data_IF_794255816868
#
_entry.id   IF_794255816868
#
_cell.length_a   1.000
_cell.length_b   1.000
_cell.length_c   1.000
_cell.angle_alpha   90.00
_cell.angle_beta   90.00
_cell.angle_gamma   90.00
#
_symmetry.space_group_name_H-M   'P 1'
#
loop_
_entity.id
_entity.type
_entity.pdbx_description
1 polymer ?
#
# COMPACT_ATOMS: atom_id res chain seq x y z
N UNK A 1 -3.86 -16.55 -3.43
CA UNK A 1 -5.39 -15.69 -4.03
C UNK A 1 -4.76 -14.55 -4.80
N UNK A 2 -4.92 -14.53 -6.30
CA UNK A 2 -4.10 -13.44 -7.35
C UNK A 2 -4.79 -12.59 -7.78
N UNK A 3 -6.36 -12.34 -7.11
CA UNK A 3 -7.21 -10.89 -7.41
C UNK A 3 -6.64 -9.90 -7.20
N UNK A 4 -5.83 -9.52 -6.27
CA UNK A 4 -5.27 -8.35 -5.70
C UNK A 4 -5.08 -6.94 -6.84
N UNK A 5 -5.89 -6.00 -6.36
CA UNK A 5 -5.25 -4.67 -6.90
C UNK A 5 -4.40 -3.54 -6.68
N UNK A 6 -4.54 -2.80 -7.48
CA UNK A 6 -3.41 -1.48 -7.40
C UNK A 6 -3.98 0.02 -7.88
N UNK A 7 -4.39 0.96 -7.26
CA UNK A 7 -5.25 2.05 -7.53
C UNK A 7 -4.17 3.38 -7.06
N UNK A 8 -3.90 3.70 -8.43
CA UNK A 8 -2.97 4.84 -8.75
C UNK A 8 -3.37 6.06 -8.97
N UNK A 9 -3.22 7.40 -8.28
CA UNK A 9 -3.90 8.62 -8.91
C UNK A 9 -3.03 8.99 -9.62
N UNK A 10 -3.89 9.74 -11.02
CA UNK A 10 -2.94 10.64 -11.91
C UNK A 10 -2.93 11.97 -12.04
N UNK A 11 -2.52 12.86 -12.41
CA UNK A 11 -2.69 14.37 -12.60
C UNK A 11 -3.02 14.80 -13.94
N UNK A 12 -2.84 13.71 -15.06
CA UNK A 12 -3.37 14.35 -16.28
C UNK A 12 -2.84 13.37 -17.28
N UNK A 13 -3.25 13.30 -18.65
CA UNK A 13 -3.50 12.44 -19.72
C UNK A 13 -2.79 12.00 -19.95
N UNK A 14 -1.22 13.00 -20.45
CA UNK A 14 -0.22 12.26 -21.06
C UNK A 14 0.72 11.29 -20.31
N UNK A 15 0.62 11.76 -19.08
CA UNK A 15 1.23 10.93 -18.28
C UNK A 15 0.44 9.77 -17.94
N UNK A 16 -0.58 9.41 -18.18
CA UNK A 16 -1.56 8.02 -18.21
C UNK A 16 -1.24 7.19 -19.27
N UNK A 17 -1.11 8.07 -20.60
CA UNK A 17 -0.63 7.48 -21.82
C UNK A 17 0.70 6.57 -21.83
N UNK A 18 1.91 7.90 -21.42
CA UNK A 18 3.42 7.23 -20.76
C UNK A 18 3.25 5.93 -20.21
N UNK A 19 2.56 5.91 -19.37
CA UNK A 19 2.66 4.88 -18.82
C UNK A 19 1.48 3.77 -18.92
N UNK A 20 0.63 3.81 -19.97
CA UNK A 20 0.21 2.74 -20.88
C UNK A 20 0.80 1.96 -21.76
N UNK A 21 1.53 3.13 -22.33
CA UNK A 21 2.27 2.48 -23.15
C UNK A 21 3.60 1.93 -23.14
N UNK A 22 4.44 2.10 -22.03
CA UNK A 22 5.84 1.69 -21.35
C UNK A 22 5.35 0.57 -20.08
N UNK A 23 4.38 0.76 -20.06
CA UNK A 23 4.16 -0.18 -18.88
C UNK A 23 4.68 -0.13 -17.71
N UNK A 24 5.21 0.87 -17.02
CA UNK A 24 6.15 1.57 -15.91
C UNK A 24 5.60 2.66 -15.66
N UNK A 25 5.33 2.84 -14.23
CA UNK A 25 5.05 3.45 -13.26
C UNK A 25 6.13 3.97 -12.28
N UNK A 26 6.16 5.59 -12.03
CA UNK A 26 7.05 6.18 -10.99
C UNK A 26 6.64 7.34 -10.33
N UNK A 27 6.06 7.39 -8.57
CA UNK A 27 5.41 8.56 -8.05
C UNK A 27 7.26 9.59 -7.89
N UNK A 28 6.37 10.35 -8.22
CA UNK A 28 7.48 11.98 -7.71
C UNK A 28 7.55 12.13 -6.54
N UNK A 29 8.60 12.08 -6.10
CA UNK A 29 9.24 12.48 -4.81
C UNK A 29 10.05 13.38 -4.84
N UNK A 30 10.21 14.42 -3.84
CA UNK A 30 11.53 15.18 -3.06
C UNK A 30 12.23 14.44 -3.29
N UNK A 31 13.79 14.29 -3.55
CA UNK A 31 14.32 13.79 -3.16
C UNK A 31 15.66 13.99 -2.06
N UNK A 32 15.66 12.44 -1.21
CA UNK A 32 16.39 12.87 -0.22
C UNK A 32 17.77 12.68 -0.25
N UNK A 33 18.76 13.00 0.07
CA UNK A 33 20.23 13.10 -0.24
C UNK A 33 20.74 12.80 1.25
N UNK A 34 20.36 12.70 2.39
CA UNK A 34 20.52 12.76 3.76
C UNK A 34 20.06 11.52 4.40
N UNK A 35 20.70 10.94 6.16
CA UNK A 35 19.72 10.08 6.23
C UNK A 35 18.67 10.35 6.81
N UNK A 36 17.21 9.78 6.36
CA UNK A 36 16.32 10.14 6.59
C UNK A 36 16.15 10.55 8.06
N UNK A 37 15.01 11.31 7.98
CA UNK A 37 13.85 11.85 9.16
C UNK A 37 13.32 11.00 9.61
N UNK A 38 12.62 10.75 10.74
CA UNK A 38 11.31 10.11 11.30
C UNK A 38 10.60 10.67 10.90
N UNK A 39 10.46 11.38 9.46
CA UNK A 39 8.64 12.22 8.80
C UNK A 39 8.98 12.00 7.15
N UNK A 40 9.99 10.99 7.14
CA UNK A 40 10.89 10.73 5.47
C UNK A 40 9.52 9.93 4.66
N UNK A 41 8.98 11.03 3.84
CA UNK A 41 8.18 10.31 3.06
C UNK A 41 8.49 9.44 2.03
N UNK A 42 9.52 9.02 1.94
CA UNK A 42 10.32 7.97 1.31
C UNK A 42 9.39 6.34 1.88
N UNK A 43 9.41 6.58 3.34
CA UNK A 43 9.07 5.07 3.85
C UNK A 43 7.53 5.41 3.56
N UNK A 44 6.92 6.15 3.92
CA UNK A 44 5.36 6.05 3.82
C UNK A 44 5.16 5.64 2.35
N UNK A 45 5.99 6.01 0.82
CA UNK A 45 5.54 5.74 -0.06
C UNK A 45 6.50 4.42 -0.45
N UNK A 46 7.48 3.75 0.32
CA UNK A 46 7.81 2.68 0.47
C UNK A 46 6.64 1.39 0.76
N UNK A 47 6.15 1.51 2.01
CA UNK A 47 4.82 1.01 2.38
C UNK A 47 3.89 0.46 0.93
N UNK A 48 3.54 1.32 0.35
CA UNK A 48 2.47 1.21 -0.98
C UNK A 48 3.08 0.42 -1.92
N UNK A 49 4.54 0.58 -1.98
CA UNK A 49 5.17 -0.01 -3.24
C UNK A 49 5.91 -1.79 -2.36
N UNK A 50 5.89 -1.51 -1.15
CA UNK A 50 6.24 -2.90 -0.57
C UNK A 50 4.62 -3.82 -0.33
N UNK A 51 3.83 -3.37 -0.29
CA UNK A 51 2.32 -4.07 -0.80
C UNK A 51 2.28 -4.98 -2.23
N UNK A 52 2.82 -4.34 -3.19
CA UNK A 52 2.90 -4.93 -4.57
C UNK A 52 3.02 -5.89 -4.34
N UNK A 53 2.59 -7.31 -5.09
CA UNK A 53 3.23 -8.23 -5.40
C UNK A 53 2.63 -8.83 -7.11
N UNK A 54 3.55 -9.78 -7.28
CA UNK A 54 3.52 -10.30 -8.80
C UNK A 54 1.91 -10.73 -9.60
N UNK A 55 1.19 -10.33 -10.59
CA UNK A 55 0.34 -11.03 -10.68
C UNK A 55 -0.80 -9.61 -10.58
N UNK A 56 -0.47 -9.12 -9.73
CA UNK A 56 -1.57 -8.00 -8.89
C UNK A 56 -2.28 -6.69 -10.39
N UNK A 57 -3.53 -6.22 -10.43
CA UNK A 57 -3.56 -5.44 -10.95
C UNK A 57 -3.52 -3.79 -11.03
N UNK A 58 -2.97 -3.25 -11.93
CA UNK A 58 -2.51 -1.88 -11.69
C UNK A 58 -4.01 -1.24 -12.10
N UNK A 59 -4.89 0.03 -11.50
CA UNK A 59 -5.69 1.06 -11.81
C UNK A 59 -4.79 2.01 -12.38
N UNK A 60 -5.44 3.25 -12.81
CA UNK A 60 -5.42 4.90 -12.58
C UNK A 60 -6.45 5.23 -13.04
N UNK A 61 -6.58 6.04 -11.82
CA UNK A 61 -7.70 7.13 -11.45
C UNK A 61 -7.13 8.21 -12.51
N UNK A 62 -7.91 9.33 -12.80
CA UNK A 62 -8.03 10.43 -13.29
C UNK A 62 -9.18 10.97 -13.85
N UNK A 63 -9.36 12.39 -13.31
CA UNK A 63 -10.42 13.03 -13.69
C UNK A 63 -11.98 12.07 -13.75
N UNK A 64 -12.11 11.09 -12.22
CA UNK A 64 -13.58 10.44 -12.23
C UNK A 64 -13.54 9.92 -12.92
N UNK A 65 -12.52 8.81 -13.84
CA UNK A 65 -12.89 7.77 -14.70
C UNK A 65 -11.51 7.02 -14.01
N UNK A 66 -11.51 5.83 -14.33
CA UNK A 66 -10.78 4.40 -13.77
C UNK A 66 -10.22 4.05 -15.52
N UNK A 67 -9.13 4.19 -14.95
CA UNK A 67 -8.05 2.99 -16.57
C UNK A 67 -7.60 1.59 -16.15
N UNK A 68 -7.55 0.85 -16.99
CA UNK A 68 -7.05 -0.17 -16.91
C UNK A 68 -5.64 -0.38 -16.92
N UNK A 69 -4.26 -0.51 -16.53
CA UNK A 69 -3.23 -0.73 -16.84
C UNK A 69 -2.39 -2.00 -17.44
N UNK A 70 -2.55 -3.09 -16.25
CA UNK A 70 -2.04 -4.31 -16.83
C UNK A 70 -1.54 -5.12 -15.40
N UNK A 71 -1.21 -5.98 -15.07
CA UNK A 71 -0.48 -7.12 -13.90
C UNK A 71 0.87 -6.79 -13.72
N UNK A 72 1.06 -6.69 -12.09
CA UNK A 72 2.35 -6.35 -12.20
C UNK A 72 3.43 -7.04 -12.30
N UNK A 73 4.34 -7.14 -13.01
CA UNK A 73 5.82 -7.83 -13.06
C UNK A 73 6.64 -7.91 -11.84
N UNK A 74 6.95 -8.75 -11.30
CA UNK A 74 7.97 -8.98 -9.96
C UNK A 74 8.47 -10.47 -10.60
N UNK A 75 9.51 -10.65 -9.45
CA UNK A 75 10.50 -11.55 -8.90
C UNK A 75 10.12 -12.50 -7.97
N UNK A 76 9.56 -13.61 -8.20
CA UNK A 76 9.81 -14.72 -7.06
C UNK A 76 8.50 -14.20 -6.38
N UNK A 77 8.06 -14.71 -4.97
CA UNK A 77 6.92 -14.21 -3.80
C UNK A 77 6.98 -12.71 -3.37
N UNK A 78 8.09 -12.05 -3.45
CA UNK A 78 8.17 -10.88 -2.80
C UNK A 78 7.64 -10.06 -3.09
N UNK A 79 8.05 -8.02 -2.43
CA UNK A 79 7.60 -7.10 -3.30
C UNK A 79 7.32 -6.89 -4.62
N UNK A 80 6.45 -6.92 -5.29
CA UNK A 80 6.80 -6.45 -7.18
C UNK A 80 6.71 -5.08 -7.42
N UNK A 81 8.20 -4.47 -6.94
CA UNK A 81 8.40 -3.30 -7.55
C UNK A 81 10.21 -2.96 -7.65
N UNK A 82 11.01 -2.24 -7.79
CA UNK A 82 11.83 -1.64 -8.62
C UNK A 82 12.67 -0.71 -8.19
N UNK A 83 13.72 -0.62 -7.89
CA UNK A 83 14.72 0.55 -6.90
C UNK A 83 15.30 1.65 -8.59
N UNK A 84 15.19 2.58 -8.57
CA UNK A 84 15.19 3.91 -9.35
C UNK A 84 16.05 5.01 -9.04
N UNK A 85 17.43 4.73 -9.20
CA UNK A 85 18.90 5.99 -8.93
C UNK A 85 18.66 5.71 -7.29
N UNK A 86 19.40 6.86 -6.76
CA UNK A 86 19.76 7.17 -5.53
C UNK A 86 19.37 7.83 -4.56
N UNK A 87 18.62 8.76 -4.79
CA UNK A 87 17.92 9.31 -4.67
C UNK A 87 16.93 9.50 -3.34
N UNK A 88 16.88 8.02 -3.13
CA UNK A 88 15.63 7.42 -1.54
C UNK A 88 17.05 7.07 -0.80
N UNK A 89 16.66 6.77 0.55
CA UNK A 89 17.48 5.50 1.51
C UNK A 89 18.02 4.78 1.28
N UNK A 90 16.74 3.66 0.60
CA UNK A 90 16.94 2.39 0.43
C UNK A 90 17.95 2.64 -1.25
N UNK A 91 17.75 3.51 -1.68
CA UNK A 91 18.44 3.09 -3.50
C UNK A 91 20.04 3.69 -2.94
N UNK A 92 20.26 4.55 -2.35
CA UNK A 92 21.32 4.17 -1.82
C UNK A 92 22.25 3.96 -1.12
N UNK A 93 21.35 3.06 -0.24
CA UNK A 93 21.84 1.83 0.28
C UNK A 93 22.76 0.93 -0.30
N UNK A 94 22.26 0.55 -1.35
CA UNK A 94 22.17 -0.76 -2.64
C UNK A 94 23.03 0.02 -3.68
N UNK A 95 23.16 1.18 -4.22
CA UNK A 95 23.62 2.16 -4.84
C UNK A 95 23.43 1.18 -6.44
N UNK A 96 21.88 1.61 -6.47
CA UNK A 96 20.56 1.47 -7.63
C UNK A 96 20.85 2.32 -8.83
N UNK A 97 20.85 1.83 -9.95
CA UNK A 97 21.20 2.17 -10.76
C UNK A 97 20.00 3.34 -11.31
N UNK A 98 20.07 4.00 -12.31
CA UNK A 98 19.05 4.86 -12.75
C UNK A 98 18.46 4.71 -14.16
N UNK A 99 17.48 4.46 -14.37
CA UNK A 99 17.42 3.55 -15.46
C UNK A 99 16.05 4.00 -15.71
N UNK A 100 15.20 4.83 -15.07
CA UNK A 100 13.89 5.28 -16.16
C UNK A 100 14.24 7.36 -16.08
N UNK A 101 14.46 8.06 -16.66
CA UNK A 101 14.10 9.05 -17.14
C UNK A 101 13.04 9.30 -17.66
N UNK A 102 12.32 10.86 -16.74
CA UNK A 102 10.96 11.56 -17.26
C UNK A 102 11.75 13.18 -17.27
N UNK A 103 12.92 13.79 -16.90
CA UNK A 103 13.47 14.89 -17.26
C UNK A 103 12.83 15.75 -18.35
N UNK A 104 13.24 15.19 -19.96
CA UNK A 104 12.79 15.38 -21.16
C UNK A 104 11.51 16.58 -20.88
N UNK A 105 10.78 15.59 -19.99
CA UNK A 105 9.18 16.45 -19.69
C UNK A 105 9.23 17.31 -18.79
N UNK A 106 10.25 17.88 -18.32
CA UNK A 106 10.27 18.65 -17.61
C UNK A 106 11.83 19.90 -17.53
N UNK A 107 11.87 20.60 -16.72
CA UNK A 107 12.90 21.25 -16.27
C UNK A 107 14.02 20.33 -16.18
N UNK A 108 15.18 20.09 -17.19
CA UNK A 108 16.15 19.16 -16.62
C UNK A 108 17.13 19.72 -15.48
N UNK A 109 17.55 18.73 -14.89
CA UNK A 109 18.70 19.17 -13.92
C UNK A 109 20.06 18.62 -13.92
N UNK A 110 21.23 19.26 -13.66
CA UNK A 110 22.92 18.82 -14.23
C UNK A 110 22.98 17.22 -13.27
N UNK A 111 22.14 17.03 -12.43
CA UNK A 111 22.18 15.48 -11.52
C UNK A 111 21.54 14.39 -12.74
N UNK A 112 21.82 13.62 -12.95
CA UNK A 112 20.98 12.32 -13.32
C UNK A 112 19.51 11.94 -12.40
N UNK A 113 18.75 11.74 -13.48
CA UNK A 113 17.08 11.21 -12.01
C UNK A 113 16.83 12.39 -11.42
N UNK A 114 17.25 13.89 -11.49
CA UNK A 114 16.40 14.80 -10.94
C UNK A 114 15.93 15.74 -12.16
N UNK A 115 14.31 16.41 -11.76
CA UNK A 115 13.93 17.45 -12.36
C UNK A 115 13.03 17.83 -11.65
N UNK A 116 13.28 19.33 -11.91
CA UNK A 116 12.10 20.71 -11.98
C UNK A 116 10.63 20.55 -12.53
N UNK A 117 9.45 20.39 -10.77
CA UNK A 117 8.20 20.71 -11.28
C UNK A 117 8.01 22.29 -11.00
N UNK A 118 6.77 22.63 -11.30
CA UNK A 118 6.13 23.59 -10.51
C UNK A 118 5.85 23.37 -8.61
N UNK A 119 5.85 22.26 -8.44
CA UNK A 119 6.02 21.92 -7.37
C UNK A 119 7.54 21.46 -6.41
N UNK A 120 8.51 22.16 -7.53
CA UNK A 120 10.23 21.70 -6.61
C UNK A 120 10.66 20.42 -7.42
N UNK A 121 11.83 20.67 -6.72
CA UNK A 121 12.82 19.35 -7.41
C UNK A 121 12.09 17.75 -6.81
N UNK A 122 11.94 16.97 -7.92
CA UNK A 122 11.60 16.03 -8.17
C UNK A 122 12.85 14.62 -8.20
N UNK A 123 12.58 13.43 -8.03
CA UNK A 123 12.79 12.07 -8.55
C UNK A 123 11.94 11.08 -8.19
N UNK A 124 12.08 9.82 -8.91
CA UNK A 124 11.32 8.79 -8.52
C UNK A 124 11.95 7.30 -8.49
N UNK A 125 12.06 7.63 -6.96
CA UNK A 125 13.05 6.66 -6.78
C UNK A 125 12.33 5.00 -6.62
N UNK A 126 11.59 4.65 -7.28
CA UNK A 126 10.77 3.66 -6.83
C UNK A 126 9.86 3.42 -8.21
N UNK A 127 10.05 2.37 -9.05
CA UNK A 127 8.92 2.15 -10.08
C UNK A 127 7.99 1.01 -9.92
N UNK A 128 7.13 0.50 -10.58
CA UNK A 128 6.33 -0.54 -10.63
C UNK A 128 6.26 -0.49 -12.26
N UNK A 129 6.34 -2.24 -12.66
CA UNK A 129 6.61 -2.81 -14.24
C UNK A 129 4.80 -3.30 -14.05
N UNK A 130 4.47 -3.28 -15.23
CA UNK A 130 2.70 -3.97 -15.76
C UNK A 130 3.40 -4.85 -16.67
N UNK A 131 2.42 -5.46 -16.97
CA UNK A 131 1.93 -5.82 -18.72
C UNK A 131 0.52 -6.04 -19.08
N UNK A 132 0.20 -6.13 -20.38
CA UNK A 132 -1.59 -6.62 -20.06
C UNK A 132 -1.78 -8.05 -20.32
N UNK A 133 -1.68 -8.82 -19.93
CA UNK A 133 -1.74 -10.30 -19.97
C UNK A 133 -3.67 -10.67 -20.66
N UNK A 134 -4.46 -9.48 -20.13
CA UNK A 134 -5.82 -9.67 -20.30
C UNK A 134 -6.62 -8.71 -21.52
N UNK A 135 -5.39 -7.86 -22.50
CA UNK A 135 -5.95 -7.14 -23.24
C UNK A 135 -6.95 -6.13 -23.01
N UNK A 136 -7.01 -6.03 -21.83
CA UNK A 136 -7.63 -5.49 -21.15
C UNK A 136 -7.01 -3.07 -20.96
N UNK A 137 -6.02 -3.39 -21.52
CA UNK A 137 -5.04 -1.80 -21.62
C UNK A 137 -5.54 -1.00 -22.07
N UNK A 138 -5.81 -0.07 -21.11
CA UNK A 138 -6.40 1.67 -22.29
C UNK A 138 -7.89 1.50 -22.03
N UNK A 139 -8.52 0.30 -21.83
CA UNK A 139 -9.99 0.08 -21.63
C UNK A 139 -10.29 1.24 -19.96
N UNK A 140 -11.45 2.25 -20.16
CA UNK A 140 -11.77 2.65 -18.76
C UNK A 140 -13.35 2.60 -18.67
N UNK A 141 -13.50 3.32 -17.31
CA UNK A 141 -15.42 3.85 -17.38
C UNK A 141 -14.92 4.74 -16.27
N UNK A 142 -16.11 5.01 -15.83
CA UNK A 142 -16.46 6.44 -14.88
C UNK A 142 -16.20 5.82 -13.49
N UNK A 143 -16.17 6.34 -12.63
CA UNK A 143 -16.17 6.01 -11.15
C UNK A 143 -17.42 5.71 -10.61
N UNK A 144 -18.40 6.37 -11.18
CA UNK A 144 -19.87 6.19 -10.82
C UNK A 144 -20.55 5.00 -11.28
N UNK A 145 -19.26 3.80 -12.07
CA UNK A 145 -20.57 2.51 -12.52
C UNK A 145 -19.55 1.57 -11.41
N UNK A 146 -18.49 2.17 -10.94
CA UNK A 146 -17.57 1.40 -10.08
C UNK A 146 -18.52 1.33 -8.71
N UNK A 147 -18.54 2.40 -8.41
CA UNK A 147 -19.11 3.27 -6.91
C UNK A 147 -20.62 2.38 -6.72
N UNK A 148 -21.85 2.65 -7.96
CA UNK A 148 -22.70 2.05 -7.66
C UNK A 148 -22.92 0.57 -7.00
N UNK A 149 -22.00 -0.26 -7.63
CA UNK A 149 -21.94 -1.57 -7.25
C UNK A 149 -21.53 -2.12 -6.10
N UNK A 150 -20.39 -1.31 -5.86
CA UNK A 150 -19.88 -0.95 -4.40
C UNK A 150 -20.82 -0.86 -3.19
N UNK A 151 -21.42 -0.55 -3.85
CA UNK A 151 -22.72 0.59 -2.73
C UNK A 151 -23.64 -0.27 -1.92
N UNK A 152 -23.60 -2.02 -3.16
CA UNK A 152 -24.24 -2.60 -2.37
C UNK A 152 -24.10 -3.42 -1.11
N UNK A 153 -22.64 -3.04 -0.84
CA UNK A 153 -22.04 -3.68 0.16
C UNK A 153 -21.78 -2.61 1.47
N UNK A 154 -21.89 -3.81 2.61
CA UNK A 154 -21.84 -2.92 3.89
C UNK A 154 -20.47 -2.09 4.28
N UNK A 155 -19.83 -2.05 3.46
CA UNK A 155 -18.09 -1.46 3.47
C UNK A 155 -17.99 0.18 4.44
N UNK A 156 -16.62 0.29 5.01
CA UNK A 156 -16.07 1.16 4.89
C UNK A 156 -15.41 1.25 3.46
N UNK A 157 -15.38 3.25 3.39
CA UNK A 157 -15.25 3.38 2.13
C UNK A 157 -14.87 3.06 1.07
N UNK A 158 -14.77 2.50 -0.25
CA UNK A 158 -13.75 2.11 -1.01
C UNK A 158 -12.36 2.39 -1.04
N UNK A 159 -11.85 1.82 -1.41
CA UNK A 159 -9.83 1.68 -1.52
C UNK A 159 -9.80 3.34 -1.81
N UNK A 160 -10.84 3.82 -2.70
CA UNK A 160 -10.51 5.34 -3.19
C UNK A 160 -11.14 6.54 -2.32
N UNK A 161 -11.06 6.15 -0.88
CA UNK A 161 -10.59 7.39 0.01
C UNK A 161 -9.71 7.85 -0.44
N UNK A 162 -9.08 8.48 -1.89
CA UNK A 162 -7.86 8.48 -2.48
C UNK A 162 -7.68 10.41 -1.78
N UNK A 163 -8.92 11.22 -1.41
CA UNK A 163 -8.39 12.31 -0.66
C UNK A 163 -7.24 12.61 -0.27
N UNK A 164 -6.14 12.48 -0.71
CA UNK A 164 -4.83 12.94 -0.07
C UNK A 164 -3.63 11.45 0.02
N UNK A 165 -4.54 10.88 -0.57
CA UNK A 165 -3.15 9.28 -0.75
C UNK A 165 -3.66 9.41 -2.96
N UNK A 166 -2.14 8.83 -2.73
CA UNK A 166 -1.71 8.64 -4.19
C UNK A 166 -1.70 7.04 -4.86
N UNK A 167 -1.64 6.58 -4.03
CA UNK A 167 -1.91 5.10 -4.05
C UNK A 167 -2.46 4.66 -3.15
N UNK A 168 -3.48 3.10 -3.73
CA UNK A 168 -3.87 1.83 -2.33
C UNK A 168 -3.81 0.95 -3.13
N UNK A 169 -4.37 -0.27 -1.97
CA UNK A 169 -4.11 -1.62 -2.42
C UNK A 169 -5.97 -1.64 -2.63
N UNK A 170 -6.69 -2.48 -3.23
CA UNK A 170 -7.61 -2.95 -3.95
C UNK A 170 -7.62 -4.63 -3.23
N UNK A 171 -8.85 -4.51 -2.36
CA UNK A 171 -9.28 -5.86 -1.74
C UNK A 171 -9.29 -7.17 -3.13
N UNK A 172 -9.85 -8.09 -2.74
CA UNK A 172 -9.94 -9.42 -4.01
C UNK A 172 -11.38 -9.13 -4.65
N UNK A 173 -12.54 -8.73 -3.71
CA UNK A 173 -13.93 -8.18 -4.64
C UNK A 173 -13.36 -6.95 -5.41
N UNK A 174 -13.23 -6.16 -5.00
CA UNK A 174 -12.99 -4.71 -5.56
C UNK A 174 -12.74 -4.97 -6.94
N UNK A 175 -11.27 -5.26 -6.96
CA UNK A 175 -10.79 -6.02 -8.03
C UNK A 175 -11.36 -6.71 -8.84
N UNK A 176 -11.95 -8.21 -8.37
CA UNK A 176 -12.94 -8.88 -9.55
C UNK A 176 -13.87 -8.20 -9.84
N UNK A 177 -14.80 -7.23 -9.31
CA UNK A 177 -15.90 -6.19 -9.45
C UNK A 177 -15.43 -5.24 -10.88
N UNK A 178 -13.96 -4.23 -10.81
CA UNK A 178 -13.73 -4.05 -11.82
C UNK A 178 -13.65 -4.73 -12.92
N UNK A 179 -12.56 -6.10 -13.09
CA UNK A 179 -12.07 -6.74 -14.02
C UNK A 179 -13.92 -7.28 -14.62
N UNK A 180 -14.93 -7.63 -13.94
CA UNK A 180 -15.76 -7.71 -14.60
C UNK A 180 -16.33 -6.94 -15.65
N UNK A 181 -16.77 -5.45 -14.99
CA UNK A 181 -16.81 -4.49 -15.85
C UNK A 181 -16.34 -4.72 -17.10
N UNK A 182 -14.75 -4.37 -16.62
CA UNK A 182 -14.00 -4.24 -18.13
C UNK A 182 -13.92 -4.78 -19.18
N UNK A 183 -14.54 -6.76 -18.62
CA UNK A 183 -14.63 -7.89 -19.60
C UNK A 183 -16.28 -7.59 -20.53
N UNK A 184 -16.81 -6.49 -20.02
CA UNK A 184 -18.26 -6.56 -20.83
C UNK A 184 -17.77 -4.88 -21.48
N UNK A 185 -17.65 -5.53 -22.78
CA UNK A 185 -17.28 -4.78 -24.03
C UNK A 185 -18.79 -3.45 -24.14
N UNK A 186 -19.68 -3.60 -23.78
CA UNK A 186 -20.59 -2.54 -23.81
C UNK A 186 -20.60 -1.72 -22.56
N UNK A 187 -19.50 -2.07 -21.58
CA UNK A 187 -19.76 -0.91 -20.12
C UNK A 187 -18.52 -0.29 -20.53
N UNK A 188 -17.63 -0.49 -20.92
CA UNK A 188 -16.51 -0.13 -21.47
C UNK A 188 -15.99 1.35 -22.34
N UNK A 189 -15.52 2.11 -22.18
CA UNK A 189 -14.72 3.31 -23.12
C UNK A 189 -12.99 2.53 -23.52
N UNK A 190 -12.15 3.29 -24.30
CA UNK A 190 -10.95 2.99 -24.81
C UNK A 190 -10.52 4.45 -25.23
N UNK A 191 -8.99 4.25 -24.59
CA UNK A 191 -8.21 5.60 -24.48
C UNK A 191 -7.17 4.96 -25.58
N UNK A 192 -6.10 5.88 -26.70
CA UNK A 192 -5.41 5.88 -27.48
C UNK A 192 -3.99 5.66 -26.32
N UNK A 193 -3.10 4.46 -26.31
CA UNK A 193 -2.22 4.16 -25.28
C UNK A 193 -0.97 4.75 -26.03
N UNK A 194 -0.91 4.86 -27.20
CA UNK A 194 0.25 5.38 -27.62
C UNK A 194 1.23 6.90 -27.01
N UNK A 195 1.80 6.63 -26.79
CA UNK A 195 2.74 8.02 -26.41
C UNK A 195 3.89 8.48 -27.37
N UNK A 196 3.51 10.02 -27.12
CA UNK A 196 4.69 10.73 -28.04
C UNK A 196 6.01 11.12 -27.55
N UNK A 197 5.78 10.83 -26.18
CA UNK A 197 7.54 10.85 -25.64
C UNK A 197 8.08 9.98 -25.94
N UNK A 198 9.34 10.47 -26.11
CA UNK A 198 10.75 9.35 -26.58
C UNK A 198 11.61 8.66 -25.23
N UNK A 199 10.84 8.08 -24.11
CA UNK A 199 10.83 7.66 -22.90
C UNK A 199 10.96 6.34 -22.95
N UNK A 200 11.90 5.72 -22.42
CA UNK A 200 12.51 3.75 -22.57
C UNK A 200 13.19 4.00 -21.51
N UNK A 201 13.29 2.48 -20.82
CA UNK A 201 14.18 1.80 -19.89
C UNK A 201 15.52 1.71 -20.25
N UNK A 202 16.28 2.26 -19.45
CA UNK A 202 17.24 2.66 -19.88
C UNK A 202 18.31 1.93 -18.92
N UNK A 203 18.51 0.33 -19.05
CA UNK A 203 19.11 -0.48 -18.61
C UNK A 203 18.45 -2.21 -18.28
N UNK A 204 18.92 -2.20 -16.82
CA UNK A 204 18.08 -3.55 -16.03
C UNK A 204 17.46 -2.60 -14.97
N UNK A 205 16.12 -2.33 -14.39
CA UNK A 205 15.88 -2.03 -13.16
C UNK A 205 16.11 -2.92 -12.16
N UNK A 206 16.45 -2.34 -10.85
CA UNK A 206 17.02 -3.48 -9.74
C UNK A 206 15.69 -3.58 -9.02
N UNK A 207 15.05 -4.60 -8.83
CA UNK A 207 14.42 -5.69 -8.10
C UNK A 207 14.75 -4.89 -7.05
N UNK A 208 13.51 -5.16 -5.72
CA UNK A 208 13.77 -4.88 -4.68
C UNK A 208 13.92 -6.28 -3.91
N UNK A 209 14.57 -6.19 -3.29
CA UNK A 209 15.09 -8.03 -2.31
C UNK A 209 14.94 -7.79 -1.26
N UNK A 210 14.39 -8.44 0.06
CA UNK A 210 13.90 -8.53 1.59
C UNK A 210 15.28 -8.37 1.89
N UNK A 211 16.40 -8.44 1.21
CA UNK A 211 17.79 -8.57 2.06
C UNK A 211 17.89 -7.10 2.15
N UNK A 212 17.73 -5.72 1.76
CA UNK A 212 17.43 -4.40 1.44
C UNK A 212 17.08 -3.95 2.35
N UNK A 213 15.90 -4.50 2.91
CA UNK A 213 15.26 -4.05 4.29
C UNK A 213 15.96 -4.49 5.90
N UNK A 214 15.48 -3.74 7.15
CA UNK A 214 15.94 -4.22 8.22
C UNK A 214 15.94 -5.71 8.50
N UNK A 215 16.71 -6.16 8.91
CA UNK A 215 16.89 -7.84 9.17
C UNK A 215 16.05 -7.89 11.02
N UNK A 216 15.53 -6.88 11.47
CA UNK A 216 14.56 -6.94 12.35
C UNK A 216 14.07 -5.46 12.61
N UNK A 217 12.82 -5.90 13.35
CA UNK A 217 11.76 -4.20 13.88
C UNK A 217 12.78 -3.41 15.20
N UNK A 218 14.04 -4.08 15.08
CA UNK A 218 14.68 -3.09 15.89
C UNK A 218 15.60 -2.18 15.50
N UNK A 219 15.64 -2.22 13.72
CA UNK A 219 16.26 -1.55 13.02
C UNK A 219 15.99 -0.42 12.19
N UNK A 220 14.23 -0.51 12.22
CA UNK A 220 13.05 0.28 11.86
C UNK A 220 13.15 1.93 12.84
N UNK A 221 12.98 3.08 11.85
CA UNK A 221 13.28 4.32 12.40
C UNK A 221 11.91 4.82 13.19
N UNK A 222 10.73 4.88 12.30
CA UNK A 222 9.57 4.94 12.67
C UNK A 222 8.56 4.24 12.29
N UNK A 223 7.00 4.31 12.38
CA UNK A 223 5.89 3.70 12.51
C UNK A 223 5.84 3.26 10.68
N UNK A 224 6.09 4.08 10.21
CA UNK A 224 5.82 3.74 8.43
C UNK A 224 7.34 3.33 7.90
N UNK A 225 8.50 3.31 8.31
CA UNK A 225 9.47 2.41 7.89
C UNK A 225 8.84 1.03 8.24
N UNK A 226 8.63 0.93 9.94
CA UNK A 226 8.17 -0.75 10.31
C UNK A 226 6.74 -1.41 9.22
N UNK A 227 6.03 -0.14 8.83
CA UNK A 227 5.26 -0.63 8.26
C UNK A 227 5.31 -1.17 6.83
N UNK A 228 6.35 -0.56 6.41
CA UNK A 228 6.99 -0.91 4.75
C UNK A 228 7.78 -2.38 4.64
N UNK A 229 8.49 -2.19 6.40
CA UNK A 229 9.50 -3.40 6.30
C UNK A 229 8.77 -5.04 6.43
N UNK A 230 7.48 -4.83 7.59
CA UNK A 230 6.77 -5.65 7.78
C UNK A 230 5.45 -6.14 6.36
N UNK A 231 5.46 -4.94 5.47
CA UNK A 231 4.45 -5.42 4.08
C UNK A 231 5.99 -6.10 3.00
N UNK A 232 6.88 -5.55 3.19
CA UNK A 232 7.94 -6.20 2.21
C UNK A 232 8.01 -7.83 2.84
N UNK A 233 8.71 -8.22 4.11
CA UNK A 233 8.92 -8.84 4.89
C UNK A 233 8.24 -9.30 6.30
N UNK A 234 6.81 -10.14 5.81
CA UNK A 234 6.28 -10.57 6.76
C UNK A 234 6.83 -11.32 8.13
N UNK A 235 8.11 -11.78 7.75
CA UNK A 235 8.66 -12.79 8.77
C UNK A 235 9.30 -11.76 9.86
N UNK A 236 9.49 -10.19 9.37
CA UNK A 236 9.85 -9.87 10.60
C UNK A 236 8.97 -9.25 11.93
N UNK A 237 7.74 -10.05 11.77
CA UNK A 237 6.54 -9.96 12.59
C UNK A 237 6.34 -11.41 13.72
N UNK A 238 5.97 -11.44 14.93
CA UNK A 238 6.04 -12.73 15.13
C UNK A 238 5.21 -13.57 14.42
N UNK A 239 5.30 -14.84 14.87
CA UNK A 239 4.51 -15.84 14.10
C UNK A 239 3.04 -16.29 14.16
N UNK A 240 2.24 -15.52 14.78
CA UNK A 240 1.30 -15.55 15.19
C UNK A 240 0.28 -14.51 14.50
N UNK A 241 1.00 -13.37 13.91
CA UNK A 241 0.93 -11.72 12.63
C UNK A 241 1.21 -12.32 11.36
N UNK A 242 2.12 -13.32 11.54
CA UNK A 242 2.47 -13.61 10.18
C UNK A 242 1.12 -14.20 9.14
N UNK A 243 0.98 -13.57 7.76
CA UNK A 243 -0.05 -13.72 7.21
C UNK A 243 -0.04 -15.19 6.29
N UNK A 244 -1.42 -15.76 6.14
CA UNK A 244 -1.13 -17.35 5.60
C UNK A 244 -0.33 -16.87 4.09
N UNK A 245 0.44 -17.77 3.45
CA UNK A 245 0.46 -17.97 2.05
C UNK A 245 0.35 -17.41 1.01
N UNK A 246 -1.16 -17.39 0.90
CA UNK A 246 -2.35 -17.05 -0.06
C UNK A 246 -3.05 -15.72 0.27
N UNK A 247 -2.63 -15.13 1.61
CA UNK A 247 -3.15 -13.85 2.19
C UNK A 247 -3.13 -12.73 0.79
N UNK A 248 -4.32 -11.73 0.82
CA UNK A 248 -4.05 -10.70 0.13
C UNK A 248 -3.62 -9.62 1.02
N UNK A 249 -2.33 -9.26 1.13
CA UNK A 249 -1.90 -8.27 1.95
C UNK A 249 -2.18 -6.46 1.55
N UNK A 250 -3.29 -6.01 2.26
CA UNK A 250 -3.64 -4.49 1.70
C UNK A 250 -2.93 -3.46 3.17
N UNK A 251 -2.98 -2.51 2.54
CA UNK A 251 -2.25 -0.94 4.00
C UNK A 251 -3.04 0.32 4.31
N UNK A 252 -3.17 0.72 4.94
CA UNK A 252 -4.30 1.98 5.15
C UNK A 252 -5.65 1.97 5.02
N UNK A 253 -6.10 0.47 4.93
CA UNK A 253 -7.33 0.50 4.96
C UNK A 253 -8.34 0.80 5.59
N UNK A 254 -10.07 1.92 5.06
CA UNK A 254 -10.58 2.14 5.88
C UNK A 254 -11.11 1.56 6.86
N UNK A 255 -11.40 1.81 8.24
CA UNK A 255 -12.41 1.14 8.53
C UNK A 255 -13.65 1.80 9.14
N UNK A 256 -13.53 2.74 8.90
CA UNK A 256 -14.69 3.85 9.28
C UNK A 256 -15.19 4.65 7.72
N UNK A 257 -16.16 4.31 7.26
CA UNK A 257 -16.46 5.11 6.00
C UNK A 257 -17.15 6.26 6.05
N UNK A 258 -17.67 6.20 7.13
CA UNK A 258 -18.82 7.61 7.27
C UNK A 258 -18.07 8.98 7.55
N UNK A 259 -16.72 8.73 8.04
CA UNK A 259 -15.77 9.64 8.12
C UNK A 259 -15.34 10.98 7.25
N UNK A 260 -15.23 11.81 7.00
CA UNK A 260 -14.64 12.50 6.28
C UNK A 260 -13.19 12.26 6.23
N UNK A 261 -12.46 12.02 4.48
CA UNK A 261 -11.38 11.52 4.31
C UNK A 261 -10.19 12.27 5.42
N UNK A 262 -10.44 12.87 5.46
CA UNK A 262 -9.37 13.83 6.35
C UNK A 262 -9.56 13.21 7.76
N UNK A 263 -10.51 12.68 8.36
CA UNK A 263 -10.41 12.20 9.80
C UNK A 263 -11.08 10.72 9.53
N UNK A 264 -10.98 9.97 8.78
CA UNK A 264 -11.12 8.57 8.99
C UNK A 264 -9.88 8.05 9.44
N UNK A 265 -10.44 7.01 10.22
CA UNK A 265 -9.31 5.87 10.73
C UNK A 265 -9.20 4.70 9.53
N UNK A 266 -7.90 4.46 9.48
CA UNK A 266 -7.29 3.33 8.66
C UNK A 266 -6.40 2.61 9.33
N UNK A 267 -6.88 1.45 9.09
CA UNK A 267 -5.87 -0.01 9.56
C UNK A 267 -4.57 0.30 8.87
N UNK A 268 -3.79 0.16 9.49
CA UNK A 268 -2.19 0.25 9.17
C UNK A 268 -1.70 -1.52 7.81
N UNK A 269 -2.14 -2.23 8.68
CA UNK A 269 -2.02 -3.70 7.81
C UNK A 269 -3.37 -4.53 7.95
N UNK A 270 -3.65 -4.81 6.92
CA UNK A 270 -4.97 -6.01 6.68
C UNK A 270 -4.20 -7.03 6.16
N UNK A 271 -5.19 -8.25 6.11
CA UNK A 271 -4.97 -9.63 5.46
C UNK A 271 -6.41 -9.72 5.00
N UNK A 272 -6.55 -10.43 3.99
CA UNK A 272 -7.94 -10.89 2.95
C UNK A 272 -7.40 -12.45 2.44
N UNK A 273 -7.94 -13.62 3.01
CA UNK A 273 -8.33 -14.95 2.96
C UNK A 273 -9.14 -15.70 1.94
N UNK A 274 -9.39 -16.45 2.02
CA UNK A 274 -10.39 -17.30 1.15
C UNK A 274 -11.53 -17.51 1.99
N UNK A 275 -11.65 -17.08 3.20
CA UNK A 275 -12.89 -17.70 3.79
C UNK A 275 -13.09 -16.01 4.04
N UNK A 276 -13.43 -15.39 3.15
CA UNK A 276 -13.27 -13.74 3.17
C UNK A 276 -14.82 -13.75 3.60
N UNK A 277 -14.74 -12.27 4.42
CA UNK A 277 -15.77 -11.35 5.45
C UNK A 277 -16.66 -11.20 4.27
N UNK A 278 -17.99 -11.22 4.19
CA UNK A 278 -18.97 -10.32 2.95
C UNK A 278 -18.27 -10.48 1.85
N UNK A 279 -17.90 -11.67 1.11
CA UNK A 279 -17.62 -11.54 -0.32
C UNK A 279 -15.94 -11.23 -0.26
N UNK A 280 -15.03 -11.53 0.66
CA UNK A 280 -13.83 -10.49 0.79
C UNK A 280 -13.56 -9.73 0.52
N UNK A 281 -14.30 -8.90 1.13
CA UNK A 281 -14.35 -7.14 1.02
C UNK A 281 -13.94 -6.42 2.62
N UNK A 282 -14.43 -7.09 3.55
CA UNK A 282 -13.88 -7.00 5.09
C UNK A 282 -12.40 -7.78 5.12
N UNK A 283 -11.32 -7.25 5.97
CA UNK A 283 -10.29 -8.07 6.12
C UNK A 283 -10.50 -8.98 7.24
N UNK A 284 -9.96 -10.58 7.19
CA UNK A 284 -10.00 -11.29 7.96
C UNK A 284 -9.13 -10.72 9.58
N UNK A 285 -7.92 -10.19 9.02
CA UNK A 285 -7.23 -9.60 9.76
C UNK A 285 -6.56 -8.04 9.67
N UNK A 286 -7.53 -7.79 11.13
CA UNK A 286 -6.25 -6.25 11.02
C UNK A 286 -5.30 -6.09 12.18
N UNK A 287 -4.40 -5.43 11.77
CA UNK A 287 -3.10 -5.23 12.57
C UNK A 287 -3.30 -3.76 12.69
N UNK A 288 -3.07 -3.43 14.07
CA UNK A 288 -2.65 -1.84 14.20
C UNK A 288 -1.52 -1.75 14.57
N UNK A 289 -0.15 -1.01 14.13
CA UNK A 289 1.30 -0.83 14.66
C UNK A 289 1.30 0.36 15.26
N UNK A 290 2.39 0.30 16.65
CA UNK A 290 2.65 0.57 16.83
C UNK A 290 4.32 1.12 17.07
N UNK A 291 5.11 1.92 16.87
CA UNK A 291 6.14 2.22 16.82
C UNK A 291 7.06 4.05 16.85
N UNK A 292 7.03 4.28 18.17
CA UNK A 292 7.78 5.67 18.07
C UNK A 292 8.90 5.95 17.74
N UNK A 293 9.12 6.93 16.82
CA UNK A 293 10.60 7.02 16.99
C UNK A 293 11.86 6.75 17.87
N UNK A 294 12.88 5.69 17.75
CA UNK A 294 14.02 5.47 18.61
C UNK A 294 13.04 4.11 19.50
N UNK A 295 12.08 3.99 19.07
CA UNK A 295 11.48 2.50 19.33
C UNK A 295 11.12 2.61 21.14
N UNK A 296 10.92 3.39 22.06
CA UNK A 296 11.07 3.22 23.37
C UNK A 296 9.67 3.75 23.87
N UNK A 297 8.68 3.64 22.94
CA UNK A 297 7.45 4.00 23.94
C UNK A 297 6.66 3.30 23.46
N UNK A 298 5.80 2.65 24.51
CA UNK A 298 4.55 1.32 24.36
C UNK A 298 3.47 2.71 24.16
N UNK A 299 2.90 1.52 23.65
CA UNK A 299 1.15 2.07 22.93
C UNK A 299 0.56 2.81 24.22
N UNK A 300 -0.41 3.52 24.48
CA UNK A 300 -1.32 4.14 25.50
C UNK A 300 -2.53 3.96 25.42
N UNK A 301 -3.09 5.25 25.86
CA UNK A 301 -4.80 5.85 26.17
C UNK A 301 -4.73 6.23 24.57
N UNK A 302 -4.13 6.47 23.92
CA UNK A 302 -4.51 6.93 22.42
C UNK A 302 -4.69 5.58 21.27
N UNK A 303 -3.95 4.99 21.51
CA UNK A 303 -4.06 4.04 20.69
C UNK A 303 -4.92 2.74 21.10
N UNK A 304 -5.28 2.57 22.63
CA UNK A 304 -6.41 1.64 23.19
C UNK A 304 -7.92 2.24 22.74
N UNK A 305 -7.76 4.01 22.55
CA UNK A 305 -8.86 4.66 21.83
C UNK A 305 -8.96 3.89 20.38
N UNK A 306 -8.20 3.81 19.64
CA UNK A 306 -8.26 3.39 18.35
C UNK A 306 -8.61 1.88 18.19
N UNK A 307 -7.65 0.93 19.14
CA UNK A 307 -8.34 -0.30 19.21
C UNK A 307 -9.97 -0.34 19.40
N UNK A 308 -10.36 0.53 20.54
CA UNK A 308 -12.12 0.40 20.74
C UNK A 308 -12.62 0.54 19.48
N UNK A 309 -12.35 1.88 19.09
CA UNK A 309 -13.10 2.22 17.78
C UNK A 309 -13.22 1.33 16.91
N UNK A 310 -12.60 0.50 16.26
CA UNK A 310 -12.75 -0.11 15.52
C UNK A 310 -13.38 -1.51 15.79
N UNK A 311 -12.73 -1.82 17.11
CA UNK A 311 -13.65 -3.14 17.72
C UNK A 311 -15.82 -2.39 17.25
N UNK A 312 -16.14 -1.04 18.02
CA UNK A 312 -16.98 -0.58 17.87
C UNK A 312 -17.71 -0.42 16.30
N UNK A 313 -16.70 -0.54 15.58
CA UNK A 313 -17.46 -0.14 14.24
C UNK A 313 -17.37 -1.40 13.75
N UNK A 314 -16.70 -2.53 13.82
CA UNK A 314 -16.83 -4.00 13.16
C UNK A 314 -17.64 -4.28 13.94
N UNK A 315 -18.09 -4.45 15.18
CA UNK A 315 -19.26 -5.03 15.71
C UNK A 315 -20.84 -4.36 15.17
N UNK A 316 -20.70 -3.04 15.51
CA UNK A 316 -21.92 -2.61 14.58
C UNK A 316 -22.02 -3.04 13.10
N UNK A 317 -20.84 -3.19 12.50
CA UNK A 317 -21.08 -3.23 10.89
C UNK A 317 -21.23 -4.95 10.04
N UNK A 318 -21.05 -5.64 11.10
CA UNK A 318 -20.73 -6.92 10.80
C UNK A 318 -21.75 -7.93 11.53
N UNK A 319 -22.10 -7.79 12.80
CA UNK A 319 -23.05 -8.39 13.22
C UNK A 319 -22.39 -9.48 14.22
N UNK A 320 -23.19 -10.96 13.67
CA UNK A 320 -22.50 -12.00 14.26
C UNK A 320 -21.07 -11.92 13.42
N UNK A 321 -21.09 -11.94 12.23
CA UNK A 321 -19.65 -11.91 11.43
C UNK A 321 -18.37 -11.20 12.11
N UNK A 322 -18.68 -10.32 13.01
CA UNK A 322 -17.29 -9.55 13.94
C UNK A 322 -16.63 -10.89 14.41
N UNK A 323 -16.75 -11.82 14.72
CA UNK A 323 -16.05 -12.51 15.37
C UNK A 323 -15.00 -13.32 14.14
N UNK A 324 -15.77 -13.40 13.77
CA UNK A 324 -14.53 -13.88 12.16
C UNK A 324 -13.52 -13.07 12.00
N UNK A 325 -13.30 -11.44 12.32
CA UNK A 325 -12.41 -10.40 12.25
C UNK A 325 -11.33 -10.60 13.28
N UNK A 326 -10.48 -11.28 13.14
CA UNK A 326 -9.27 -10.66 13.87
C UNK A 326 -8.41 -9.37 14.22
N UNK A 327 -8.71 -8.71 15.59
CA UNK A 327 -8.33 -7.69 15.69
C UNK A 327 -6.73 -7.91 16.60
N UNK A 328 -5.74 -7.36 15.87
CA UNK A 328 -4.15 -7.03 16.59
C UNK A 328 -4.06 -5.91 16.93
N UNK A 329 -3.14 -5.42 18.28
CA UNK A 329 -2.18 -4.18 18.01
C UNK A 329 -1.03 -4.91 18.59
N UNK A 330 0.18 -4.55 17.83
CA UNK A 330 1.83 -4.86 17.31
C UNK A 330 2.29 -3.50 18.27
N UNK A 331 2.73 -3.76 19.57
CA UNK A 331 3.95 -2.35 19.75
C UNK A 331 5.07 -3.10 20.43
N UNK A 332 6.08 -3.40 19.63
CA UNK A 332 7.65 -3.88 19.83
C UNK A 332 7.57 -3.07 21.34
N UNK A 333 7.51 -1.88 21.62
CA UNK A 333 8.14 -1.33 22.77
C UNK A 333 6.86 -1.76 24.20
N UNK A 334 6.05 -3.07 23.78
CA UNK A 334 5.05 -3.02 24.87
C UNK A 334 4.02 -1.72 25.17
N UNK A 335 2.75 -2.47 26.11
CA UNK A 335 2.07 -1.57 26.56
C UNK A 335 2.07 -0.93 27.82
N UNK A 336 1.35 0.17 28.11
CA UNK A 336 1.01 0.94 29.49
C UNK A 336 0.04 0.11 30.86
N UNK A 337 0.41 -0.04 31.29
CA UNK A 337 -0.48 -0.70 32.59
C UNK A 337 -2.04 0.08 32.37
N UNK A 338 -2.49 1.06 31.97
CA UNK A 338 -3.41 1.29 31.94
C UNK A 338 -3.98 1.43 30.59
N UNK A 339 -4.05 0.39 29.51
CA UNK A 339 -4.00 0.77 28.32
C UNK A 339 -5.59 -0.30 27.92
N UNK A 340 -5.66 -1.11 28.86
CA UNK A 340 -7.03 -1.75 29.21
C UNK A 340 -8.28 -0.87 29.73
N UNK A 341 -8.05 -0.15 30.51
CA UNK A 341 -8.69 0.93 31.24
C UNK A 341 -9.69 1.76 30.45
N UNK A 342 -9.58 1.58 28.81
CA UNK A 342 -10.07 2.44 27.59
C UNK A 342 -10.96 1.36 26.93
N UNK A 343 -10.64 -0.08 26.78
CA UNK A 343 -11.68 -0.87 26.34
C UNK A 343 -12.63 -0.93 27.11
N UNK A 344 -14.01 -1.16 26.74
CA UNK A 344 -15.12 -1.68 26.64
C UNK A 344 -14.87 -3.88 27.40
N UNK A 345 -15.63 -4.29 28.43
CA UNK A 345 -14.94 -5.42 28.81
C UNK A 345 -15.41 -6.51 27.81
N UNK A 346 -16.52 -6.24 27.02
CA UNK A 346 -17.19 -7.35 25.93
C UNK A 346 -15.96 -7.39 24.78
N UNK A 347 -15.29 -6.23 24.72
CA UNK A 347 -14.04 -6.24 23.57
C UNK A 347 -12.23 -6.88 23.87
N UNK A 348 -12.22 -6.86 25.80
CA UNK A 348 -10.98 -6.93 25.87
C UNK A 348 -10.75 -8.22 25.39
N UNK A 349 -11.12 -9.58 25.28
CA UNK A 349 -10.94 -10.62 25.05
C UNK A 349 -10.71 -11.00 23.53
N UNK A 350 -11.05 -9.93 22.65
CA UNK A 350 -11.13 -9.69 21.12
C UNK A 350 -9.92 -9.04 20.63
N UNK A 351 -9.85 -7.70 21.15
CA UNK A 351 -8.54 -7.02 21.09
C UNK A 351 -7.09 -7.51 21.56
N UNK A 352 -6.11 -8.60 20.47
CA UNK A 352 -5.14 -9.16 21.00
C UNK A 352 -4.05 -7.92 21.05
N UNK A 353 -3.33 -7.94 22.28
CA UNK A 353 -2.28 -7.37 22.31
C UNK A 353 -0.88 -7.77 22.20
N UNK A 354 -0.10 -7.44 20.70
CA UNK A 354 1.35 -7.95 21.11
C UNK A 354 2.42 -7.36 20.86
N UNK A 355 3.64 -7.88 21.84
CA UNK A 355 4.90 -6.65 22.42
C UNK A 355 6.14 -7.76 21.74
N UNK A 356 6.74 -7.43 21.55
CA UNK A 356 8.49 -8.29 20.70
C UNK A 356 9.19 -8.86 22.49
N UNK A 357 9.15 -10.21 22.85
CA UNK A 357 9.60 -10.89 23.86
C UNK A 357 11.01 -10.79 24.06
N UNK A 358 11.34 -10.77 24.49
CA UNK A 358 13.02 -10.49 24.83
C UNK A 358 14.02 -12.25 24.60
N UNK A 359 13.15 -12.93 23.97
CA UNK A 359 13.53 -14.46 23.27
C UNK A 359 13.65 -13.86 21.83
N UNK A 360 13.29 -13.62 21.52
CA UNK A 360 12.98 -12.96 19.92
C UNK A 360 14.43 -11.77 19.64
N UNK A 361 14.91 -11.70 20.55
CA UNK A 361 16.50 -11.06 20.55
C UNK A 361 17.30 -11.80 20.53
N UNK A 362 17.03 -12.78 20.45
CA UNK A 362 18.48 -13.97 20.55
C UNK A 362 18.58 -15.12 19.51
N UNK A 363 17.65 -14.65 18.29
CA UNK A 363 17.86 -15.76 17.43
C UNK A 363 18.41 -15.77 16.33
N UNK A 364 19.18 -14.09 16.75
CA UNK A 364 19.97 -13.75 15.60
C UNK A 364 21.53 -13.79 15.88
N UNK A 365 21.95 -15.67 15.44
CA UNK A 365 23.32 -15.14 15.71
C UNK A 365 24.01 -16.25 14.24
#
# INVERSE_FOLDING_TARGET
MENGGLFVSLYDKDTLKLYLDKGIYGQHMTPEREAPSSQSRHFNTLADYAACREGRHVFFFLDREIYYGGQLVGEGDGPAFYLNGQYSPLGREVDAPFVWDESSRYDEHEEDGLFETDRGEKCQPFLIQFEDNEGLSGRYITSDQFYIDLSEYPYPVPSNSMEGMGFCTLTARETEMLLDIYRDEDAVDTIETDSEEDIQLEGEPLPYETEYGPDSVTEVQDESHLEASILADPSLLPTQLQPDEDALLCRQVPVCPYKPPQHMDKADVCYFTEDGINDGTFPNTIIELKYASGGDKPAGKSDSLQMKRYAEWIDNRLDEQSEDVELFIYSPPGFTSTFDDYIPEQYLDWITKIETTVDDKQQTF
#
